data_IF_962036470503
#
_entry.id   IF_962036470503
#
_cell.length_a   1.000
_cell.length_b   1.000
_cell.length_c   1.000
_cell.angle_alpha   90.00
_cell.angle_beta   90.00
_cell.angle_gamma   90.00
#
_symmetry.space_group_name_H-M   'P 1'
#
loop_
_entity.id
_entity.type
_entity.pdbx_description
1 polymer ?
#
# COMPACT_ATOMS: atom_id res chain seq x y z
N UNK A 1 -14.55 16.91 20.21
CA UNK A 1 -14.38 15.56 21.64
C UNK A 1 -15.48 14.54 21.04
N UNK A 2 -14.77 13.47 20.26
CA UNK A 2 -15.92 12.26 19.60
C UNK A 2 -15.93 11.19 21.40
N UNK A 3 -17.23 11.55 21.73
CA UNK A 3 -17.74 10.70 23.01
C UNK A 3 -17.60 9.66 22.15
N UNK A 4 -16.93 8.48 22.83
CA UNK A 4 -17.55 7.23 22.62
C UNK A 4 -18.53 6.74 23.72
N UNK A 5 -19.90 6.12 22.71
CA UNK A 5 -21.24 6.21 23.19
C UNK A 5 -21.18 4.98 24.11
N UNK A 6 -19.62 4.09 24.35
CA UNK A 6 -19.94 3.27 24.99
C UNK A 6 -19.67 3.56 26.57
N UNK A 7 -19.33 4.80 26.73
CA UNK A 7 -19.15 5.22 28.53
C UNK A 7 -18.08 5.04 29.04
N UNK A 8 -17.41 3.58 29.04
CA UNK A 8 -16.25 3.41 29.93
C UNK A 8 -14.85 3.94 29.03
N UNK A 9 -13.99 3.42 30.21
CA UNK A 9 -12.31 3.28 29.25
C UNK A 9 -11.95 2.80 28.56
N UNK A 10 -11.69 3.06 27.18
CA UNK A 10 -10.86 2.50 26.07
C UNK A 10 -9.35 2.53 25.97
N UNK A 11 -8.46 0.63 26.27
CA UNK A 11 -7.23 0.84 26.36
C UNK A 11 -6.74 0.45 25.07
N UNK A 12 -7.45 0.45 23.61
CA UNK A 12 -7.10 0.49 22.20
C UNK A 12 -8.03 0.47 21.13
N UNK A 13 -7.48 0.54 19.87
CA UNK A 13 -8.22 0.52 18.81
C UNK A 13 -7.28 -0.10 18.41
N UNK A 14 -8.16 -1.36 17.57
CA UNK A 14 -7.31 -2.09 16.23
C UNK A 14 -8.87 -2.42 15.18
N UNK A 15 -8.36 -2.29 13.84
CA UNK A 15 -8.97 -2.87 12.88
C UNK A 15 -7.51 -4.15 12.41
N UNK A 16 -8.94 -4.81 11.63
CA UNK A 16 -8.61 -6.04 10.70
C UNK A 16 -8.35 -5.47 8.92
N UNK A 17 -8.70 -3.96 8.55
CA UNK A 17 -8.41 -3.89 7.33
C UNK A 17 -7.06 -2.79 7.09
N UNK A 18 -5.97 -3.74 6.91
CA UNK A 18 -5.16 -2.70 6.48
C UNK A 18 -5.01 -1.61 6.43
N UNK A 19 -5.87 -1.51 4.97
CA UNK A 19 -5.84 0.00 4.41
C UNK A 19 -6.33 1.22 6.01
N UNK A 20 -7.05 0.55 7.02
CA UNK A 20 -7.39 1.46 7.87
C UNK A 20 -6.21 1.78 8.61
N UNK A 21 -5.06 1.19 9.12
CA UNK A 21 -4.05 1.45 9.98
C UNK A 21 -3.59 2.91 9.91
N UNK A 22 -3.24 3.46 8.97
CA UNK A 22 -2.50 4.88 9.35
C UNK A 22 -3.66 5.92 9.76
N UNK A 23 -5.25 5.62 9.85
CA UNK A 23 -6.02 6.93 10.23
C UNK A 23 -6.63 5.94 11.64
N UNK A 24 -6.57 4.59 11.97
CA UNK A 24 -6.72 4.23 13.25
C UNK A 24 -5.50 4.67 14.32
N UNK A 25 -4.05 4.80 13.31
CA UNK A 25 -3.34 5.03 14.37
C UNK A 25 -3.21 6.74 14.69
N UNK A 26 -3.37 7.34 14.06
CA UNK A 26 -4.12 8.67 14.07
C UNK A 26 -5.02 9.07 14.79
N UNK A 27 -6.39 8.22 15.27
CA UNK A 27 -6.89 8.33 16.08
C UNK A 27 -6.40 7.63 17.89
N UNK A 28 -5.79 6.72 17.72
CA UNK A 28 -5.01 6.29 18.68
C UNK A 28 -3.95 7.11 19.26
N UNK A 29 -3.66 7.93 18.69
CA UNK A 29 -2.48 9.01 18.89
C UNK A 29 -3.31 10.32 19.51
N UNK A 30 -4.12 10.82 18.95
CA UNK A 30 -4.97 11.86 19.24
C UNK A 30 -5.66 11.14 20.76
N UNK A 31 -5.84 10.41 21.15
CA UNK A 31 -6.16 9.56 22.34
C UNK A 31 -5.59 9.03 23.41
N UNK A 32 -3.89 9.46 22.82
CA UNK A 32 -3.24 9.03 24.16
C UNK A 32 -3.02 7.64 23.78
N UNK A 33 -3.96 7.06 23.37
CA UNK A 33 -3.31 5.06 23.26
C UNK A 33 -2.40 4.25 22.28
N UNK A 34 -2.16 3.68 23.19
CA UNK A 34 -0.95 2.71 22.69
C UNK A 34 -0.90 2.73 20.68
N UNK A 35 -0.16 2.89 19.99
CA UNK A 35 -0.03 2.89 18.86
C UNK A 35 1.60 3.21 17.84
N UNK A 36 1.61 2.61 16.78
CA UNK A 36 2.80 3.31 15.95
C UNK A 36 2.47 4.40 15.29
N UNK A 37 3.77 5.11 14.72
CA UNK A 37 3.34 6.50 14.07
C UNK A 37 2.42 5.99 13.09
N UNK A 38 1.38 6.83 12.24
CA UNK A 38 0.71 6.53 11.31
C UNK A 38 1.56 6.11 9.97
N UNK A 39 2.89 6.92 10.06
CA UNK A 39 3.56 6.70 8.86
C UNK A 39 4.48 5.65 8.36
N UNK A 40 4.51 5.05 9.65
CA UNK A 40 5.15 3.58 9.80
C UNK A 40 3.80 2.74 8.90
N UNK A 41 2.74 2.82 9.76
CA UNK A 41 1.89 2.50 9.03
C UNK A 41 1.12 2.44 7.09
N UNK A 42 1.36 3.50 6.86
CA UNK A 42 1.86 4.05 5.59
C UNK A 42 2.63 3.31 4.71
N UNK A 43 3.94 2.88 5.39
CA UNK A 43 4.45 2.41 4.71
C UNK A 43 4.39 1.04 4.71
N UNK A 44 3.97 0.60 5.49
CA UNK A 44 3.41 -0.90 5.79
C UNK A 44 2.33 -1.66 4.81
N UNK A 45 1.34 -0.32 4.07
CA UNK A 45 0.08 -1.05 3.84
C UNK A 45 0.19 -0.78 2.24
N UNK A 46 1.33 0.54 1.77
CA UNK A 46 1.49 0.74 0.91
C UNK A 46 2.29 -0.22 0.22
N UNK A 47 2.44 -1.36 -1.33
CA UNK A 47 3.41 -2.33 -1.85
C UNK A 47 4.41 -1.43 -2.13
N UNK A 48 4.30 -0.30 -2.45
CA UNK A 48 5.81 0.35 -3.58
C UNK A 48 6.07 0.92 -2.29
N UNK A 49 6.21 1.35 -1.47
CA UNK A 49 6.96 2.22 -0.33
C UNK A 49 7.49 0.91 0.54
N UNK A 50 6.39 -0.23 1.21
CA UNK A 50 7.04 -1.18 1.91
C UNK A 50 8.31 -2.40 0.52
N UNK A 51 8.59 -1.92 -0.44
CA UNK A 51 9.30 -2.65 -1.16
C UNK A 51 10.48 -1.29 -1.37
N UNK A 52 10.25 -0.53 -1.65
CA UNK A 52 11.32 0.66 -1.15
C UNK A 52 12.05 0.59 0.09
N UNK A 53 11.07 0.39 0.98
CA UNK A 53 11.69 0.38 2.48
C UNK A 53 12.79 -0.70 2.83
N UNK A 54 12.40 -2.14 2.11
CA UNK A 54 13.02 -2.91 2.17
C UNK A 54 14.47 -3.34 1.06
N UNK A 55 13.97 -2.52 0.49
CA UNK A 55 15.48 -2.25 -0.45
C UNK A 55 15.24 -2.84 -1.89
N UNK A 56 13.87 -3.39 -2.02
CA UNK A 56 13.71 -4.00 -3.52
C UNK A 56 13.59 -2.51 -4.99
N UNK A 57 14.19 -3.54 -5.90
CA UNK A 57 14.10 -2.63 -6.80
C UNK A 57 12.39 -2.97 -7.39
N UNK A 58 12.15 -1.95 -7.34
CA UNK A 58 10.60 -1.44 -7.22
C UNK A 58 10.01 -0.39 -7.49
N UNK A 59 9.01 -0.45 -9.05
CA UNK A 59 8.74 1.00 -9.91
C UNK A 59 6.49 0.88 -9.28
N UNK A 60 6.55 2.56 -9.43
CA UNK A 60 5.31 2.84 -9.71
C UNK A 60 4.77 3.26 -11.03
N UNK A 61 3.74 2.72 -11.34
CA UNK A 61 3.42 3.34 -12.25
C UNK A 61 1.82 4.31 -11.97
N UNK A 62 1.38 4.84 -13.07
CA UNK A 62 0.04 5.69 -12.69
C UNK A 62 -0.75 5.72 -13.96
N UNK A 63 -0.03 4.90 -15.25
CA UNK A 63 -0.70 4.48 -16.41
C UNK A 63 0.10 3.55 -17.09
N UNK A 64 -0.62 3.15 -18.30
CA UNK A 64 -0.27 2.09 -19.08
C UNK A 64 1.60 2.41 -19.92
N UNK A 65 1.47 4.35 -20.37
CA UNK A 65 2.71 4.91 -20.93
C UNK A 65 3.51 4.97 -20.12
N UNK A 66 2.96 4.97 -18.39
CA UNK A 66 3.94 5.93 -17.47
C UNK A 66 4.74 4.23 -17.42
N UNK A 67 4.08 3.07 -17.17
CA UNK A 67 4.59 1.53 -17.11
C UNK A 67 5.65 0.90 -18.25
N UNK A 68 4.96 1.16 -19.19
CA UNK A 68 6.22 0.84 -20.30
C UNK A 68 7.17 2.02 -20.34
N UNK A 69 7.29 3.44 -20.26
CA UNK A 69 8.41 4.17 -20.30
C UNK A 69 9.28 3.82 -18.64
N UNK A 70 9.09 3.84 -17.62
CA UNK A 70 9.76 2.55 -16.51
C UNK A 70 10.14 1.51 -17.00
N UNK A 71 9.25 0.57 -17.47
CA UNK A 71 10.18 -0.42 -18.25
C UNK A 71 11.68 -0.66 -19.31
N UNK A 72 11.20 0.41 -20.27
CA UNK A 72 12.36 0.51 -20.93
C UNK A 72 13.50 1.46 -20.29
N UNK A 73 13.31 2.27 -19.61
CA UNK A 73 14.17 3.79 -18.67
C UNK A 73 15.06 2.63 -17.80
N UNK A 74 14.43 1.79 -17.18
CA UNK A 74 15.13 0.57 -15.99
C UNK A 74 15.78 -0.72 -16.67
N UNK A 75 15.14 -0.87 -18.01
CA UNK A 75 15.33 -2.13 -18.51
C UNK A 75 15.17 -3.33 -18.16
N UNK A 76 13.89 -3.19 -17.41
CA UNK A 76 13.24 -3.99 -16.46
C UNK A 76 13.31 -5.95 -17.54
N UNK A 77 13.50 -6.53 -16.90
CA UNK A 77 13.39 -7.61 -16.93
C UNK A 77 11.94 -8.97 -16.96
N UNK A 78 11.37 -9.29 -17.98
CA UNK A 78 9.97 -10.13 -17.84
C UNK A 78 10.57 -11.61 -17.37
N UNK A 79 9.86 -12.59 -16.51
CA UNK A 79 8.13 -11.55 -16.02
C UNK A 79 8.18 -10.92 -14.80
N UNK A 80 7.07 -9.73 -14.95
CA UNK A 80 6.82 -8.55 -14.19
C UNK A 80 6.14 -9.01 -13.56
N UNK A 81 5.43 -8.63 -12.08
CA UNK A 81 4.63 -8.74 -11.47
C UNK A 81 3.99 -6.80 -11.29
N UNK A 82 2.82 -6.68 -11.80
CA UNK A 82 1.79 -5.73 -11.45
C UNK A 82 1.03 -6.15 -10.33
N UNK A 83 0.84 -5.27 -9.49
CA UNK A 83 -0.14 -4.94 -8.49
C UNK A 83 -0.60 -3.63 -7.74
N UNK A 84 -1.66 -3.60 -7.59
CA UNK A 84 -1.91 -2.17 -7.06
C UNK A 84 -1.28 -2.08 -5.57
N UNK A 85 -1.03 -0.85 -5.24
CA UNK A 85 0.16 -0.63 -4.38
C UNK A 85 -1.02 -0.37 -2.80
N UNK A 86 -1.97 -0.12 -2.99
CA UNK A 86 -3.04 -0.51 -1.91
C UNK A 86 -4.15 -1.65 -2.03
N UNK A 87 -3.85 -2.60 -2.80
CA UNK A 87 -4.67 -3.77 -2.73
C UNK A 87 -5.03 -4.71 -2.17
N UNK A 88 -5.43 -5.28 -1.19
CA UNK A 88 -5.84 -6.47 -0.88
C UNK A 88 -5.76 -7.96 -1.28
N UNK A 89 -6.07 -9.11 -0.91
CA UNK A 89 -6.22 -10.46 -1.09
C UNK A 89 -5.45 -11.14 -3.08
N UNK A 90 -4.52 -10.39 -2.98
CA UNK A 90 -3.97 -10.36 -4.49
C UNK A 90 -5.11 -9.69 -5.59
N UNK A 91 -6.38 -9.40 -5.34
CA UNK A 91 -6.60 -8.05 -5.89
C UNK A 91 -6.03 -7.34 -6.93
N UNK A 92 -6.19 -7.34 -8.20
CA UNK A 92 -5.55 -6.94 -9.23
C UNK A 92 -4.13 -7.12 -9.52
N UNK A 93 -3.58 -8.26 -9.00
CA UNK A 93 -2.05 -8.76 -9.18
C UNK A 93 -2.19 -9.78 -10.72
N UNK A 94 -1.05 -8.95 -11.19
CA UNK A 94 -0.93 -10.48 -12.20
C UNK A 94 0.68 -10.27 -12.82
N UNK A 95 0.90 -11.67 -13.33
CA UNK A 95 1.95 -11.43 -13.43
C UNK A 95 1.95 -11.38 -15.36
N UNK A 96 3.19 -10.50 -15.46
CA UNK A 96 3.02 -10.11 -17.15
C UNK A 96 4.54 -10.50 -17.96
N UNK A 97 4.50 -11.14 -18.80
CA UNK A 97 5.35 -12.02 -19.53
C UNK A 97 5.93 -11.22 -20.96
N UNK A 98 5.27 -9.90 -21.57
CA UNK A 98 5.22 -9.20 -22.43
C UNK A 98 5.30 -7.87 -22.27
N UNK A 99 5.44 -6.56 -23.20
CA UNK A 99 5.63 -5.04 -22.75
C UNK A 99 3.93 -4.96 -23.29
N UNK A 100 3.18 -5.70 -24.47
CA UNK A 100 1.47 -5.47 -24.49
C UNK A 100 0.94 -6.11 -22.95
N UNK A 101 1.44 -6.87 -22.42
CA UNK A 101 0.93 -7.70 -21.32
C UNK A 101 0.79 -6.42 -20.53
N UNK A 102 1.91 -5.94 -20.37
CA UNK A 102 2.40 -4.60 -19.02
C UNK A 102 1.02 -3.73 -19.54
N UNK A 103 1.21 -2.98 -20.21
CA UNK A 103 -0.13 -2.14 -20.83
C UNK A 103 -1.10 -2.35 -20.35
N UNK A 104 -1.46 -4.28 -20.77
CA UNK A 104 -3.27 -4.65 -20.48
C UNK A 104 -3.25 -4.73 -18.70
N UNK A 105 -2.28 -5.06 -18.22
CA UNK A 105 -2.15 -5.20 -16.30
C UNK A 105 -2.60 -3.83 -15.60
N UNK A 106 -2.31 -2.72 -16.02
CA UNK A 106 -2.95 -1.61 -15.73
C UNK A 106 -3.73 -0.96 -16.07
N UNK A 107 -4.97 -0.70 -14.74
CA UNK A 107 -6.36 -0.42 -15.11
C UNK A 107 -6.77 0.79 -13.98
#
# INVERSE_FOLDING_TARGET
MFYLTYGKPVDGIVTFADTYWPYIAKVAQQYGLPTCAPERFKIATNKYLTSKFVGHDAHRACSADDALDISYKHNLQYPLIVKPCDGWSSEGVSRVDSPEGLALAIK
#
